data_IF_035092477897
#
_entry.id   IF_035092477897
#
_cell.length_a   1.000
_cell.length_b   1.000
_cell.length_c   1.000
_cell.angle_alpha   90.00
_cell.angle_beta   90.00
_cell.angle_gamma   90.00
#
_symmetry.space_group_name_H-M   'P 1'
#
loop_
_entity.id
_entity.type
_entity.pdbx_description
1 polymer ?
#
# COMPACT_ATOMS: atom_id res chain seq x y z
N UNK A 1 -9.09 -22.79 7.54
CA UNK A 1 -9.16 -21.96 6.04
C UNK A 1 -7.97 -20.64 6.38
N UNK A 2 -7.25 -21.33 5.78
CA UNK A 2 -6.11 -20.45 5.58
C UNK A 2 -5.98 -18.95 5.13
N UNK A 3 -6.31 -17.70 5.70
CA UNK A 3 -6.08 -16.87 5.41
C UNK A 3 -5.12 -16.01 6.25
N UNK A 4 -3.86 -16.64 6.26
CA UNK A 4 -2.66 -15.88 6.42
C UNK A 4 -2.45 -15.83 4.73
N UNK A 5 -3.07 -14.11 4.64
CA UNK A 5 -2.87 -13.24 3.04
C UNK A 5 -1.29 -12.58 4.14
N UNK A 6 -0.24 -13.14 3.83
CA UNK A 6 0.97 -12.84 3.53
C UNK A 6 0.80 -11.23 2.88
N UNK A 7 0.62 -10.40 3.62
CA UNK A 7 0.32 -9.58 2.90
C UNK A 7 1.98 -8.88 2.05
N UNK A 8 2.26 -9.20 1.46
CA UNK A 8 2.88 -9.26 0.50
C UNK A 8 3.22 -7.97 0.88
N UNK A 9 4.83 -7.05 1.18
CA UNK A 9 5.02 -5.66 1.37
C UNK A 9 4.61 -5.09 -0.15
N UNK A 10 3.77 -3.44 0.27
CA UNK A 10 3.14 -3.16 -1.04
C UNK A 10 4.54 -2.75 -1.60
N UNK A 11 4.84 -3.01 -3.52
CA UNK A 11 5.63 -2.42 -4.07
C UNK A 11 5.93 -1.23 -4.32
N UNK A 12 7.13 -0.56 -4.14
CA UNK A 12 7.35 0.72 -4.41
C UNK A 12 6.97 0.93 -5.42
N UNK A 13 7.04 1.87 -6.22
CA UNK A 13 6.70 2.89 -7.20
C UNK A 13 7.88 2.46 -8.38
N UNK A 14 7.61 2.09 -9.91
CA UNK A 14 8.20 2.36 -10.58
C UNK A 14 8.32 3.34 -11.99
N UNK A 15 9.57 3.89 -12.44
CA UNK A 15 9.56 5.12 -13.34
C UNK A 15 8.97 4.42 -14.44
N UNK A 16 8.42 4.36 -15.23
CA UNK A 16 8.29 4.08 -16.53
C UNK A 16 8.34 4.74 -18.18
N UNK A 17 8.52 4.54 -19.17
CA UNK A 17 8.66 5.20 -19.73
C UNK A 17 7.49 5.85 -20.80
N UNK A 18 7.15 6.66 -21.17
CA UNK A 18 5.27 6.88 -21.81
C UNK A 18 5.21 5.69 -22.97
N UNK A 19 4.19 5.85 -22.91
CA UNK A 19 3.62 4.52 -23.52
C UNK A 19 4.51 4.37 -25.41
N UNK A 20 4.39 5.64 -26.31
CA UNK A 20 4.98 5.95 -27.02
C UNK A 20 6.45 5.12 -27.33
N UNK A 21 7.48 5.44 -26.52
CA UNK A 21 8.73 4.88 -26.45
C UNK A 21 8.40 3.46 -25.97
N UNK A 22 7.79 2.97 -25.19
CA UNK A 22 7.11 1.25 -24.94
C UNK A 22 7.01 0.48 -25.99
N UNK A 23 5.79 1.12 -26.80
CA UNK A 23 5.44 0.78 -28.18
C UNK A 23 6.57 0.44 -28.98
N UNK A 24 7.87 1.55 -29.37
CA UNK A 24 8.74 1.75 -30.23
C UNK A 24 9.44 0.86 -29.79
N UNK A 25 9.93 0.48 -28.85
CA UNK A 25 11.03 -0.50 -28.07
C UNK A 25 10.51 -1.83 -28.32
N UNK A 26 9.34 -2.23 -27.99
CA UNK A 26 8.30 -3.20 -28.39
C UNK A 26 8.16 -3.95 -29.76
N UNK A 27 7.85 -2.87 -30.86
CA UNK A 27 8.11 -2.54 -32.24
C UNK A 27 9.80 -2.77 -32.70
N UNK A 28 10.51 -2.50 -32.34
CA UNK A 28 12.20 -2.63 -32.15
C UNK A 28 12.46 -4.03 -32.19
N UNK A 29 11.97 -4.80 -31.62
CA UNK A 29 12.47 -6.17 -31.71
C UNK A 29 12.01 -7.07 -32.73
N UNK A 30 10.91 -6.13 -33.13
CA UNK A 30 10.56 -7.58 -34.57
C UNK A 30 9.96 -8.65 -33.95
N UNK A 31 9.39 -8.73 -32.70
CA UNK A 31 8.59 -9.91 -32.45
C UNK A 31 7.06 -9.41 -32.33
N UNK A 32 6.76 -8.45 -32.29
CA UNK A 32 5.37 -8.02 -32.64
C UNK A 32 5.54 -7.29 -33.94
N UNK A 33 4.31 -6.88 -34.59
CA UNK A 33 3.57 -6.32 -35.61
C UNK A 33 3.11 -4.83 -35.42
N UNK A 34 3.45 -3.70 -36.45
CA UNK A 34 2.51 -2.79 -36.15
C UNK A 34 1.27 -3.33 -36.27
N UNK A 35 0.29 -3.24 -36.17
CA UNK A 35 -1.12 -3.67 -36.05
C UNK A 35 -1.69 -3.59 -34.83
N UNK A 36 -3.19 -2.81 -34.75
CA UNK A 36 -4.02 -2.92 -33.06
C UNK A 36 -3.01 -3.10 -32.12
N UNK A 37 -3.16 -3.46 -31.06
CA UNK A 37 -2.39 -2.70 -29.60
C UNK A 37 -1.31 -3.78 -29.68
N UNK A 38 -0.26 -2.84 -30.09
CA UNK A 38 1.07 -3.35 -29.71
C UNK A 38 1.79 -3.93 -28.43
N UNK A 39 0.81 -2.93 -27.17
CA UNK A 39 1.72 -3.14 -26.27
C UNK A 39 0.99 -4.74 -25.42
N UNK A 40 -0.66 -5.15 -25.72
CA UNK A 40 -1.63 -6.13 -25.82
C UNK A 40 -0.24 -6.91 -26.71
N UNK A 41 -0.26 -7.21 -27.54
CA UNK A 41 0.20 -8.02 -28.16
C UNK A 41 1.44 -8.68 -27.80
N UNK A 42 2.98 -7.58 -27.41
CA UNK A 42 4.15 -7.90 -26.37
C UNK A 42 3.43 -8.36 -25.29
N UNK A 43 2.29 -8.12 -24.29
CA UNK A 43 2.26 -8.45 -22.69
C UNK A 43 1.73 -10.32 -23.24
N UNK A 44 0.95 -10.31 -24.38
CA UNK A 44 0.64 -11.68 -24.52
C UNK A 44 1.89 -12.66 -24.66
N UNK A 45 2.51 -12.26 -25.74
CA UNK A 45 3.96 -13.03 -25.98
C UNK A 45 4.83 -13.16 -25.41
N UNK A 46 4.93 -12.02 -24.23
CA UNK A 46 5.95 -12.14 -22.95
C UNK A 46 5.56 -13.46 -21.78
N UNK A 47 3.82 -12.99 -21.96
CA UNK A 47 3.58 -13.96 -20.59
C UNK A 47 3.57 -15.66 -21.29
N UNK A 48 3.78 -15.60 -22.86
CA UNK A 48 4.03 -17.11 -23.16
C UNK A 48 5.55 -17.62 -23.16
N UNK A 49 6.63 -16.65 -23.16
CA UNK A 49 7.70 -16.85 -22.90
C UNK A 49 8.75 -16.58 -21.70
N UNK A 50 7.76 -15.94 -20.63
CA UNK A 50 8.14 -15.92 -19.30
C UNK A 50 7.23 -16.37 -18.59
N UNK A 51 7.18 -18.14 -18.69
CA UNK A 51 6.80 -18.85 -17.58
C UNK A 51 6.76 -18.44 -16.12
N UNK A 52 5.72 -17.57 -15.38
CA UNK A 52 5.55 -18.21 -14.05
C UNK A 52 6.35 -19.06 -12.80
N UNK A 53 7.18 -18.40 -12.41
CA UNK A 53 8.45 -19.17 -11.81
C UNK A 53 9.23 -20.28 -12.58
N UNK A 54 9.51 -19.43 -13.59
CA UNK A 54 10.36 -19.94 -14.61
C UNK A 54 11.93 -19.37 -14.35
N UNK A 55 12.94 -19.91 -14.57
CA UNK A 55 14.39 -18.88 -14.48
C UNK A 55 14.54 -17.61 -15.30
N UNK A 56 13.77 -17.90 -16.36
CA UNK A 56 14.00 -16.19 -16.83
C UNK A 56 13.27 -15.38 -16.30
N UNK A 57 11.87 -15.60 -15.83
CA UNK A 57 10.86 -14.80 -15.19
C UNK A 57 11.35 -14.41 -13.70
N UNK A 58 12.44 -15.58 -12.82
CA UNK A 58 12.66 -15.14 -11.48
C UNK A 58 14.38 -14.41 -11.63
N UNK A 59 15.01 -14.51 -12.80
CA UNK A 59 16.07 -13.44 -13.02
C UNK A 59 15.31 -12.24 -13.29
N UNK A 60 13.99 -12.01 -14.19
CA UNK A 60 13.58 -10.47 -14.26
C UNK A 60 12.96 -10.08 -13.58
N UNK A 61 12.20 -10.18 -12.61
CA UNK A 61 11.76 -10.80 -11.26
C UNK A 61 12.59 -10.15 -9.93
N UNK A 62 13.84 -10.66 -9.61
CA UNK A 62 14.95 -10.41 -9.14
C UNK A 62 15.82 -9.12 -10.03
N UNK A 63 15.45 -8.91 -10.86
CA UNK A 63 15.89 -7.47 -11.23
C UNK A 63 15.27 -6.46 -10.82
N UNK A 64 13.91 -6.85 -11.41
CA UNK A 64 12.84 -5.53 -11.00
C UNK A 64 12.93 -5.12 -9.31
N UNK A 65 12.57 -6.61 -8.76
CA UNK A 65 12.54 -6.18 -7.43
C UNK A 65 13.95 -5.42 -6.40
N UNK A 66 15.30 -5.96 -6.75
CA UNK A 66 16.46 -5.62 -6.39
C UNK A 66 17.05 -4.89 -6.79
N UNK A 67 16.67 -4.09 -8.02
CA UNK A 67 17.24 -3.08 -8.88
C UNK A 67 18.54 -3.05 -8.72
N UNK A 68 18.92 -3.86 -8.53
CA UNK A 68 20.55 -4.45 -8.85
C UNK A 68 20.98 -5.37 -10.26
N UNK A 69 22.01 -4.53 -10.94
CA UNK A 69 22.57 -4.76 -12.00
C UNK A 69 23.03 -6.15 -12.18
N UNK A 70 22.17 -6.97 -13.09
CA UNK A 70 23.19 -8.31 -13.19
C UNK A 70 24.17 -8.65 -13.49
N UNK A 71 25.33 -9.33 -13.07
CA UNK A 71 26.71 -9.05 -13.01
C UNK A 71 27.35 -10.53 -13.66
N UNK A 72 26.34 -11.56 -14.07
CA UNK A 72 26.73 -13.02 -14.30
C UNK A 72 26.14 -12.76 -15.82
N UNK A 73 26.58 -13.82 -16.77
CA UNK A 73 26.68 -14.16 -18.20
C UNK A 73 24.65 -13.48 -18.24
N UNK A 74 24.56 -13.17 -19.77
CA UNK A 74 23.44 -12.69 -19.97
C UNK A 74 22.30 -13.79 -20.03
N UNK A 75 21.09 -13.49 -19.61
CA UNK A 75 20.19 -14.36 -19.44
C UNK A 75 19.12 -14.14 -21.62
N UNK A 76 19.87 -15.48 -21.87
CA UNK A 76 19.66 -15.79 -23.15
C UNK A 76 17.83 -15.12 -24.00
N UNK A 77 17.01 -15.53 -22.62
CA UNK A 77 15.63 -15.56 -23.51
C UNK A 77 15.23 -13.83 -22.88
N UNK A 78 15.86 -13.15 -21.77
CA UNK A 78 15.39 -11.72 -21.61
C UNK A 78 16.22 -11.28 -22.47
N UNK A 79 17.32 -11.20 -23.30
CA UNK A 79 17.81 -10.43 -24.27
C UNK A 79 17.57 -10.25 -25.60
N UNK A 80 16.63 -11.72 -25.75
CA UNK A 80 16.13 -11.87 -27.47
C UNK A 80 15.11 -10.89 -27.12
N UNK A 81 14.23 -10.90 -25.95
CA UNK A 81 12.92 -9.58 -25.61
C UNK A 81 13.61 -8.71 -25.67
N UNK A 82 14.60 -8.26 -25.76
CA UNK A 82 15.08 -6.82 -25.51
C UNK A 82 14.89 -6.24 -24.51
N UNK A 83 14.83 -7.08 -23.56
CA UNK A 83 14.18 -6.43 -22.01
C UNK A 83 15.92 -6.43 -20.64
N UNK A 84 16.77 -6.60 -21.55
CA UNK A 84 17.79 -5.67 -20.97
C UNK A 84 18.86 -4.87 -21.66
N UNK A 85 19.76 -3.95 -21.11
CA UNK A 85 20.69 -2.78 -21.23
C UNK A 85 22.20 -3.45 -21.11
N UNK A 86 23.37 -3.05 -22.27
CA UNK A 86 24.63 -2.72 -21.54
C UNK A 86 25.26 -4.46 -22.27
N UNK A 87 26.30 -4.38 -21.75
CA UNK A 87 27.50 -5.43 -22.40
C UNK A 87 27.75 -5.92 -20.68
N UNK A 88 27.31 -5.97 -20.03
CA UNK A 88 27.98 -6.36 -18.32
C UNK A 88 27.99 -5.34 -17.68
N UNK A 89 27.56 -5.18 -16.67
CA UNK A 89 26.12 -5.66 -15.64
C UNK A 89 25.17 -5.32 -17.02
N UNK A 90 24.13 -6.06 -16.45
CA UNK A 90 22.69 -5.69 -17.10
C UNK A 90 21.70 -5.17 -16.02
N UNK A 91 21.37 -3.98 -16.97
CA UNK A 91 20.14 -3.52 -16.22
C UNK A 91 18.79 -4.00 -17.11
N UNK A 92 17.30 -3.60 -16.37
CA UNK A 92 16.42 -3.04 -17.21
C UNK A 92 16.62 -2.13 -18.14
N UNK A 93 15.77 -2.53 -19.50
CA UNK A 93 15.26 -1.48 -20.14
C UNK A 93 14.29 -0.97 -20.05
N UNK A 94 13.47 0.30 -21.04
CA UNK A 94 12.45 0.50 -20.58
C UNK A 94 11.06 -0.76 -20.73
N UNK A 95 11.13 -1.54 -21.71
CA UNK A 95 10.26 -2.07 -21.63
C UNK A 95 10.33 -2.96 -20.77
N UNK A 96 11.77 -3.98 -20.59
CA UNK A 96 11.97 -4.47 -19.49
C UNK A 96 11.25 -4.37 -17.98
N UNK A 97 11.27 -2.98 -17.39
CA UNK A 97 10.36 -2.21 -16.47
C UNK A 97 9.03 -2.63 -16.35
N UNK A 98 8.62 -2.58 -17.94
CA UNK A 98 7.05 -2.61 -18.24
C UNK A 98 6.37 -3.91 -18.26
N UNK A 99 7.76 -4.29 -18.49
CA UNK A 99 7.57 -6.13 -18.84
C UNK A 99 7.75 -6.65 -17.60
N UNK A 100 8.55 -6.59 -16.49
CA UNK A 100 8.54 -7.30 -15.18
C UNK A 100 7.63 -6.44 -14.01
N UNK A 101 7.28 -4.94 -14.58
CA UNK A 101 5.90 -4.70 -13.47
C UNK A 101 4.66 -5.85 -14.13
N UNK A 102 4.35 -5.91 -15.44
CA UNK A 102 2.88 -6.46 -15.80
C UNK A 102 3.38 -8.15 -15.12
N UNK A 103 4.68 -8.48 -15.48
CA UNK A 103 4.46 -10.38 -14.73
C UNK A 103 4.08 -10.71 -13.32
N UNK A 104 5.05 -9.72 -12.57
CA UNK A 104 5.19 -9.71 -10.67
C UNK A 104 3.98 -9.12 -10.75
N UNK A 105 3.34 -8.34 -11.10
CA UNK A 105 1.97 -7.81 -10.52
C UNK A 105 0.60 -9.22 -10.96
N UNK A 106 0.98 -9.91 -12.08
CA UNK A 106 0.34 -11.04 -12.39
C UNK A 106 0.08 -12.01 -11.44
N UNK A 107 1.94 -12.44 -11.21
CA UNK A 107 1.89 -13.22 -10.53
C UNK A 107 1.85 -13.68 -8.90
N UNK A 108 2.01 -12.57 -8.55
CA UNK A 108 1.87 -12.14 -6.75
C UNK A 108 0.27 -11.74 -6.55
N UNK A 109 -0.57 -10.94 -7.62
CA UNK A 109 -1.58 -10.20 -7.35
C UNK A 109 -1.58 -8.85 -6.42
N UNK A 110 -0.27 -8.19 -6.82
CA UNK A 110 -0.14 -7.45 -6.35
C UNK A 110 -0.30 -5.92 -7.20
N UNK A 111 -0.76 -5.07 -7.25
CA UNK A 111 -0.30 -3.65 -8.43
C UNK A 111 0.62 -2.89 -7.92
N UNK A 112 1.69 -3.25 -8.54
CA UNK A 112 3.13 -2.23 -8.58
C UNK A 112 2.56 -0.71 -8.91
N UNK A 113 2.37 0.28 -7.88
CA UNK A 113 2.45 1.61 -8.38
C UNK A 113 3.50 1.90 -9.90
N UNK A 114 3.12 2.96 -10.40
CA UNK A 114 3.60 3.18 -11.53
C UNK A 114 3.72 5.29 -11.33
N UNK A 115 4.41 5.80 -11.13
CA UNK A 115 4.82 7.54 -10.84
C UNK A 115 3.93 7.77 -11.80
N UNK A 116 3.33 8.89 -11.32
CA UNK A 116 2.49 9.70 -12.09
C UNK A 116 1.13 9.12 -12.25
N UNK A 117 0.72 8.02 -12.07
CA UNK A 117 -0.51 7.50 -12.52
C UNK A 117 -1.57 7.84 -11.58
N UNK A 118 -1.25 8.51 -10.18
CA UNK A 118 -2.17 9.00 -9.59
C UNK A 118 -2.57 10.64 -9.91
N UNK A 119 -1.78 11.07 -11.27
CA UNK A 119 -2.10 12.36 -11.31
C UNK A 119 -3.35 12.59 -11.60
N UNK A 120 -4.26 12.10 -12.12
CA UNK A 120 -5.75 12.07 -13.12
C UNK A 120 -6.68 11.15 -11.54
N UNK A 121 -5.77 10.69 -10.96
CA UNK A 121 -7.06 10.30 -9.81
C UNK A 121 -7.54 11.28 -8.77
N UNK A 122 -8.62 11.10 -8.07
CA UNK A 122 -9.66 11.11 -7.22
C UNK A 122 -8.64 10.93 -6.00
N UNK A 123 -9.04 11.76 -4.70
CA UNK A 123 -8.15 12.48 -3.55
C UNK A 123 -8.21 10.57 -2.74
N UNK A 124 -9.00 10.03 -2.75
CA UNK A 124 -9.50 8.76 -2.10
C UNK A 124 -8.59 8.00 -3.11
N UNK A 125 -8.17 7.71 -4.42
CA UNK A 125 -7.64 6.85 -4.58
C UNK A 125 -6.12 7.27 -4.73
N UNK A 126 -5.82 8.29 -4.76
CA UNK A 126 -4.59 8.85 -4.40
C UNK A 126 -4.42 8.72 -3.07
N UNK A 127 -4.64 8.54 -2.29
CA UNK A 127 -4.58 8.22 -0.75
C UNK A 127 -4.32 6.90 -0.70
N UNK A 128 -5.27 6.00 -1.02
CA UNK A 128 -5.18 4.38 -1.53
C UNK A 128 -3.58 4.24 -2.38
N UNK A 129 -3.10 4.22 -3.29
CA UNK A 129 -2.26 4.69 -3.97
C UNK A 129 -0.70 4.96 -2.67
N UNK A 130 -0.64 6.08 -2.34
CA UNK A 130 0.66 6.66 -1.69
C UNK A 130 0.86 5.63 -0.59
N UNK A 131 -0.01 4.62 0.04
CA UNK A 131 0.22 3.66 1.27
C UNK A 131 1.88 3.08 0.67
N UNK A 132 1.77 2.95 -0.52
CA UNK A 132 2.78 1.84 -0.97
C UNK A 132 4.13 2.74 -1.28
N UNK A 133 4.06 4.03 -1.22
CA UNK A 133 5.02 4.86 -1.77
C UNK A 133 5.84 5.05 -0.13
N UNK A 134 7.46 5.49 -0.01
CA UNK A 134 7.95 5.80 0.90
C UNK A 134 7.89 7.42 0.93
N UNK A 135 8.34 7.94 1.93
CA UNK A 135 7.86 9.24 2.43
C UNK A 135 8.36 10.22 1.49
N UNK A 136 9.55 10.27 0.67
CA UNK A 136 10.47 10.48 -0.33
C UNK A 136 9.65 10.89 -1.50
N UNK A 137 9.14 9.48 -2.00
CA UNK A 137 8.53 9.35 -3.34
C UNK A 137 7.05 9.89 -3.06
N UNK A 138 6.76 9.56 -1.75
CA UNK A 138 5.49 10.51 -2.43
C UNK A 138 5.00 12.27 -2.73
N UNK A 139 6.30 12.88 -2.64
CA UNK A 139 5.97 14.48 -2.64
C UNK A 139 5.97 14.35 -4.10
N UNK A 140 6.92 13.31 -4.84
CA UNK A 140 7.02 13.63 -5.74
C UNK A 140 5.65 13.15 -6.72
N UNK A 141 4.66 12.22 -6.32
CA UNK A 141 3.51 12.10 -6.93
C UNK A 141 2.36 12.74 -6.47
N UNK A 142 2.60 13.36 -5.04
CA UNK A 142 1.70 14.35 -4.83
C UNK A 142 1.54 15.65 -5.17
N UNK A 143 3.14 16.20 -6.07
CA UNK A 143 3.22 17.44 -6.88
C UNK A 143 2.69 17.22 -8.35
N UNK A 144 2.20 16.26 -8.68
CA UNK A 144 1.82 15.96 -9.64
C UNK A 144 0.15 16.20 -9.82
N UNK A 145 -0.21 15.23 -8.61
CA UNK A 145 -1.15 15.50 -8.49
C UNK A 145 -2.03 17.02 -8.37
N UNK A 146 -1.29 17.53 -7.54
CA UNK A 146 -1.81 18.83 -7.66
C UNK A 146 -1.44 19.90 -8.38
N UNK A 147 -1.20 19.62 -9.80
CA UNK A 147 -1.17 20.41 -11.15
C UNK A 147 -2.84 21.09 -11.27
N UNK A 148 -3.50 19.98 -11.02
CA UNK A 148 -4.73 20.06 -11.33
C UNK A 148 -6.23 19.45 -10.24
N UNK A 149 -5.83 19.65 -8.79
CA UNK A 149 -6.06 19.39 -8.28
C UNK A 149 -5.81 20.22 -6.55
N UNK A 150 -6.93 20.15 -5.64
CA UNK A 150 -6.12 20.98 -4.49
C UNK A 150 -6.42 19.96 -3.30
N UNK A 151 -5.33 20.47 -2.24
CA UNK A 151 -5.72 19.80 -1.06
C UNK A 151 -6.68 19.62 -0.26
N UNK A 152 -7.39 20.39 -0.35
CA UNK A 152 -9.03 20.58 -0.21
C UNK A 152 -9.50 19.08 -0.14
N UNK A 153 -9.94 18.41 -1.20
CA UNK A 153 -10.33 17.05 -1.40
C UNK A 153 -9.86 15.96 -0.96
N UNK A 154 -8.23 16.21 -0.49
CA UNK A 154 -7.66 15.27 0.80
C UNK A 154 -8.27 15.48 1.73
N UNK A 155 -8.65 16.50 2.50
CA UNK A 155 -9.35 16.85 3.82
C UNK A 155 -10.50 16.15 4.02
N UNK A 156 -11.38 16.45 2.49
CA UNK A 156 -12.50 16.18 2.26
C UNK A 156 -12.98 14.55 2.80
N UNK A 157 -12.31 13.52 2.05
CA UNK A 157 -12.12 11.87 1.78
C UNK A 157 -11.45 11.30 3.27
N UNK A 158 -10.59 11.95 4.08
CA UNK A 158 -10.03 11.67 5.34
C UNK A 158 -11.26 10.53 6.34
N UNK A 159 -12.23 11.08 6.34
CA UNK A 159 -13.49 10.19 6.97
C UNK A 159 -14.07 8.85 6.28
N UNK A 160 -13.83 8.73 5.10
CA UNK A 160 -14.11 7.80 4.35
C UNK A 160 -13.28 6.55 4.12
N UNK A 161 -12.10 7.02 3.65
CA UNK A 161 -11.11 6.17 3.88
C UNK A 161 -10.54 5.48 4.54
N UNK A 162 -9.95 4.07 4.20
CA UNK A 162 -8.88 3.29 5.23
C UNK A 162 -8.42 4.17 6.25
N UNK A 163 -8.25 3.37 7.00
CA UNK A 163 -7.09 3.81 8.09
C UNK A 163 -5.81 4.32 8.07
N UNK A 164 -5.32 3.30 6.85
CA UNK A 164 -3.74 3.61 7.17
C UNK A 164 -3.50 5.15 5.28
N UNK A 165 -4.70 4.92 4.70
CA UNK A 165 -4.85 5.67 3.85
C UNK A 165 -5.04 6.86 4.50
N UNK A 166 -6.16 7.44 5.22
CA UNK A 166 -6.25 8.30 6.53
C UNK A 166 -4.95 8.84 7.34
N UNK A 167 -4.17 7.74 7.54
CA UNK A 167 -2.39 8.44 8.47
C UNK A 167 -1.85 9.13 7.06
N UNK A 168 -1.34 8.14 6.13
CA UNK A 168 -0.75 8.78 5.00
C UNK A 168 -1.75 10.35 4.14
N UNK A 169 -2.88 10.79 4.48
CA UNK A 169 -3.50 11.72 4.16
C UNK A 169 -3.32 12.69 5.24
N UNK A 170 -3.18 12.61 6.44
CA UNK A 170 -2.60 13.28 7.46
C UNK A 170 -1.43 13.50 7.57
N UNK A 171 -0.43 12.75 7.48
CA UNK A 171 0.62 13.14 7.20
C UNK A 171 1.19 14.18 5.92
N UNK A 172 0.50 13.80 4.74
CA UNK A 172 0.62 14.79 3.54
C UNK A 172 0.04 16.28 3.50
N UNK A 173 -1.48 16.41 4.22
CA UNK A 173 -2.09 18.00 4.64
C UNK A 173 -1.14 18.18 5.75
N UNK A 174 -0.54 17.36 6.45
CA UNK A 174 0.68 18.33 7.39
C UNK A 174 1.67 18.88 7.12
N UNK A 175 2.50 18.70 5.94
CA UNK A 175 3.14 19.05 4.69
C UNK A 175 2.80 20.42 4.22
N UNK A 176 1.60 20.24 3.58
CA UNK A 176 1.36 20.63 1.79
C UNK A 176 -0.29 21.33 2.60
N UNK A 177 -0.85 21.54 3.52
CA UNK A 177 -2.14 22.32 4.18
C UNK A 177 -2.56 22.16 6.03
N UNK A 178 -1.59 22.47 6.61
CA UNK A 178 -1.73 22.42 7.70
C UNK A 178 -2.69 23.19 8.07
N UNK A 179 -3.17 24.48 7.46
CA UNK A 179 -4.40 25.10 7.84
C UNK A 179 -5.70 24.44 7.71
N UNK A 180 -5.83 23.33 7.30
CA UNK A 180 -6.95 22.30 6.77
C UNK A 180 -7.13 21.57 7.90
N UNK A 181 -5.67 21.00 7.94
CA UNK A 181 -5.33 20.19 8.95
C UNK A 181 -6.10 20.55 10.52
N UNK A 182 -5.87 21.93 10.75
CA UNK A 182 -6.29 22.49 12.29
C UNK A 182 -7.60 22.51 12.25
N UNK A 183 -8.18 22.84 11.13
CA UNK A 183 -9.65 22.80 10.84
C UNK A 183 -10.27 22.03 11.40
N UNK A 184 -9.90 20.28 10.83
CA UNK A 184 -10.37 18.83 10.93
C UNK A 184 -10.05 18.95 12.50
N UNK A 185 -9.04 19.26 13.28
CA UNK A 185 -8.81 18.94 14.14
C UNK A 185 -9.88 19.12 15.76
N UNK A 186 -10.80 19.19 15.02
CA UNK A 186 -12.41 20.02 16.16
C UNK A 186 -13.17 18.85 15.75
N UNK A 187 -13.32 18.07 14.47
CA UNK A 187 -14.09 16.97 14.19
C UNK A 187 -13.75 15.69 14.98
N UNK A 188 -15.26 15.64 15.58
CA UNK A 188 -15.68 14.25 16.56
C UNK A 188 -14.55 13.12 15.75
N UNK A 189 -13.50 12.25 16.51
CA UNK A 189 -13.42 10.98 16.04
C UNK A 189 -12.00 10.98 15.29
N UNK A 190 -12.26 11.90 14.03
CA UNK A 190 -10.95 12.12 13.08
C UNK A 190 -10.19 13.17 13.65
N UNK A 191 -10.56 14.13 13.94
CA UNK A 191 -9.92 15.13 15.30
C UNK A 191 -8.63 14.90 16.31
N UNK A 192 -10.03 13.98 17.03
CA UNK A 192 -8.89 12.86 17.94
C UNK A 192 -7.61 11.67 17.18
N UNK A 193 -8.07 11.32 16.25
CA UNK A 193 -6.91 10.32 15.37
C UNK A 193 -5.78 11.76 14.77
N UNK A 194 -6.20 12.48 14.12
CA UNK A 194 -5.37 13.67 13.69
C UNK A 194 -4.65 14.18 15.20
N UNK A 195 -5.07 14.48 16.11
CA UNK A 195 -4.21 15.16 17.41
C UNK A 195 -3.54 14.43 18.12
N UNK A 196 -3.97 12.52 18.02
CA UNK A 196 -2.89 11.45 18.48
C UNK A 196 -2.04 11.24 17.49
N UNK A 197 -2.07 11.55 16.27
CA UNK A 197 -0.84 11.25 14.83
C UNK A 197 0.30 12.45 15.23
N UNK A 198 -0.40 13.10 15.25
CA UNK A 198 0.83 14.28 15.27
C UNK A 198 1.83 15.09 16.42
N UNK A 199 0.81 14.41 17.67
CA UNK A 199 1.78 14.78 19.12
C UNK A 199 1.02 15.83 20.29
N UNK A 200 -0.15 16.33 19.23
CA UNK A 200 -1.06 17.53 19.64
C UNK A 200 -1.63 17.19 21.17
N UNK A 201 -0.98 17.96 22.05
CA UNK A 201 -1.61 17.90 23.62
C UNK A 201 -2.61 18.72 23.84
N UNK A 202 -2.71 19.78 22.79
CA UNK A 202 -4.10 20.74 22.86
C UNK A 202 -4.90 20.24 23.07
N UNK A 203 -4.96 19.24 22.69
CA UNK A 203 -6.48 18.13 22.04
C UNK A 203 -6.24 16.66 22.81
N UNK A 204 -7.04 16.98 23.59
CA UNK A 204 -7.22 15.23 24.31
C UNK A 204 -7.94 14.45 23.70
N UNK A 205 -8.15 13.02 23.67
CA UNK A 205 -9.34 12.61 22.84
C UNK A 205 -10.47 12.01 24.10
N UNK A 206 -11.75 12.07 24.06
CA UNK A 206 -12.66 12.07 25.05
C UNK A 206 -13.01 10.77 24.95
N UNK A 207 -13.66 9.88 26.26
CA UNK A 207 -13.00 8.52 26.49
C UNK A 207 -13.77 7.63 25.28
N UNK A 208 -15.04 8.02 24.79
CA UNK A 208 -15.28 7.26 23.69
C UNK A 208 -14.53 7.33 22.09
N UNK A 209 -13.94 8.58 22.12
CA UNK A 209 -12.66 8.94 21.02
C UNK A 209 -11.74 7.89 21.34
N UNK A 210 -11.19 7.75 22.22
CA UNK A 210 -9.92 7.48 22.79
C UNK A 210 -9.99 5.52 22.38
N UNK A 211 -11.44 4.89 22.68
CA UNK A 211 -11.40 3.79 21.75
C UNK A 211 -11.24 3.53 20.16
N UNK A 212 -11.63 4.78 19.77
CA UNK A 212 -11.43 4.81 17.82
C UNK A 212 -10.58 5.10 17.26
N UNK A 213 -9.55 6.23 17.85
CA UNK A 213 -8.30 6.13 18.04
C UNK A 213 -7.43 4.86 17.89
N UNK A 214 -7.60 4.07 19.26
CA UNK A 214 -6.80 2.83 18.86
C UNK A 214 -7.10 2.13 17.95
N UNK A 215 -7.77 1.97 17.56
CA UNK A 215 -8.70 0.52 16.27
C UNK A 215 -8.07 1.63 14.86
N UNK A 216 -8.10 2.76 14.78
CA UNK A 216 -7.81 3.23 13.77
C UNK A 216 -6.01 3.57 13.69
N UNK A 217 -5.41 3.39 14.57
CA UNK A 217 -4.21 3.40 14.36
C UNK A 217 -3.91 1.67 14.56
N UNK A 218 -4.58 0.60 15.11
CA UNK A 218 -4.01 -0.18 15.17
C UNK A 218 -4.48 -0.70 13.80
N UNK A 219 -5.70 -0.70 13.33
CA UNK A 219 -6.11 -1.17 11.81
C UNK A 219 -4.95 -0.63 10.99
N UNK A 220 -4.27 0.55 10.91
CA UNK A 220 -3.22 1.18 9.79
C UNK A 220 -2.18 0.34 9.92
N UNK A 221 -1.85 0.23 11.23
CA UNK A 221 -0.55 -0.69 10.95
C UNK A 221 -0.48 -2.15 10.37
N UNK A 222 -1.66 -2.93 10.46
CA UNK A 222 -2.10 -4.11 10.45
C UNK A 222 -2.35 -4.02 8.70
N UNK A 223 -2.73 -2.55 7.94
CA UNK A 223 -2.62 -2.68 6.69
C UNK A 223 -1.46 -2.16 5.56
N UNK A 224 -0.84 -1.15 7.10
CA UNK A 224 0.52 -1.29 6.45
C UNK A 224 1.79 -2.83 6.27
N UNK A 225 1.45 -3.82 6.43
CA UNK A 225 2.27 -5.03 6.41
C UNK A 225 2.68 -4.77 8.40
N UNK A 226 2.96 -4.50 8.66
CA UNK A 226 3.65 -4.49 10.18
C UNK A 226 3.04 -6.18 10.61
N UNK A 227 4.30 -7.00 11.18
CA UNK A 227 3.65 -7.93 12.08
C UNK A 227 3.25 -7.68 12.97
N UNK A 228 1.89 -8.73 13.22
CA UNK A 228 1.38 -8.77 14.03
C UNK A 228 1.65 -8.63 15.49
N UNK A 229 3.04 -9.13 15.66
CA UNK A 229 3.80 -8.46 16.66
C UNK A 229 3.85 -7.09 17.31
N UNK A 230 4.47 -6.53 16.01
CA UNK A 230 4.51 -4.75 16.50
C UNK A 230 3.29 -4.45 16.56
N UNK A 231 1.99 -4.46 16.00
CA UNK A 231 0.74 -3.95 16.43
C UNK A 231 0.15 -4.26 18.07
N UNK A 232 0.59 -5.86 18.19
CA UNK A 232 0.31 -6.13 19.66
C UNK A 232 0.72 -5.07 20.63
N UNK A 233 2.92 -4.86 20.30
CA UNK A 233 3.62 -4.07 21.16
C UNK A 233 2.84 -2.59 21.15
N UNK A 234 2.75 -2.00 20.00
CA UNK A 234 2.22 -0.83 20.08
C UNK A 234 1.13 -0.20 20.87
N UNK A 235 0.26 -1.33 21.61
CA UNK A 235 -0.85 -1.20 21.72
C UNK A 235 -0.57 -1.39 22.89
N UNK A 236 0.13 -2.38 23.24
CA UNK A 236 0.59 -2.83 24.60
C UNK A 236 0.84 -1.47 26.05
N UNK A 237 -0.69 -0.85 26.41
CA UNK A 237 -0.27 -0.06 27.49
C UNK A 237 -0.21 -0.46 29.20
N UNK A 238 -0.13 -1.77 29.00
CA UNK A 238 -0.31 -2.21 30.61
C UNK A 238 -1.20 -2.88 31.31
N UNK A 239 -2.60 -1.63 30.44
CA UNK A 239 -3.88 -2.21 30.89
C UNK A 239 -4.57 -2.79 29.81
N UNK A 240 -4.39 -3.72 29.00
CA UNK A 240 -4.49 -4.15 27.46
C UNK A 240 -5.98 -4.59 27.68
N UNK A 241 -6.53 -5.48 28.94
CA UNK A 241 -7.58 -6.17 28.97
C UNK A 241 -9.18 -5.08 29.34
N UNK A 242 -8.56 -4.27 29.87
CA UNK A 242 -9.39 -3.02 30.13
C UNK A 242 -8.86 -1.98 28.80
N UNK A 243 -8.48 -1.89 28.18
CA UNK A 243 -8.72 -1.31 26.80
C UNK A 243 -9.80 -2.26 25.82
N UNK A 244 -9.49 -3.24 26.17
CA UNK A 244 -10.00 -4.73 24.61
C UNK A 244 -11.81 -4.58 25.03
N UNK A 245 -11.93 -4.58 26.76
CA UNK A 245 -13.28 -4.31 26.62
C UNK A 245 -14.05 -3.39 26.55
N UNK A 246 -13.29 -2.02 26.49
CA UNK A 246 -14.07 -0.48 25.20
C UNK A 246 -13.99 -0.51 24.24
N UNK A 247 -12.96 -1.42 24.00
CA UNK A 247 -12.88 -1.29 22.18
C UNK A 247 -14.29 -1.94 21.85
N UNK A 248 -15.21 -3.01 22.40
CA UNK A 248 -16.48 -3.76 22.25
C UNK A 248 -17.38 -2.11 22.49
N UNK A 249 -17.65 -1.18 22.52
CA UNK A 249 -18.49 -0.40 22.70
C UNK A 249 -17.81 0.31 21.64
N UNK A 250 -17.16 0.27 20.98
CA UNK A 250 -16.57 1.55 19.51
C UNK A 250 -17.15 0.66 18.46
N UNK A 251 -17.96 2.02 18.13
CA UNK A 251 -18.28 1.37 16.15
C UNK A 251 -17.24 1.89 14.78
N UNK A 252 -15.93 1.54 15.67
CA UNK A 252 -15.43 1.95 14.04
C UNK A 252 -15.80 0.01 13.28
N UNK A 253 -15.27 0.75 11.96
CA UNK A 253 -16.01 -0.47 11.09
C UNK A 253 -14.47 -1.59 11.33
N UNK A 254 -13.17 -1.07 12.03
CA UNK A 254 -12.00 -2.39 11.87
C UNK A 254 -12.11 -3.08 13.06
N UNK A 255 -12.97 -2.65 14.07
CA UNK A 255 -13.23 -2.91 14.99
C UNK A 255 -12.62 -4.73 15.72
N UNK A 256 -14.07 -5.54 14.05
CA UNK A 256 -13.91 -6.76 14.57
C UNK A 256 -12.29 -7.48 14.00
N UNK A 257 -11.63 -6.88 12.71
CA UNK A 257 -10.49 -6.84 12.56
C UNK A 257 -9.42 -7.15 13.35
N UNK A 258 -9.23 -5.74 14.37
CA UNK A 258 -8.09 -5.66 15.18
C UNK A 258 -8.29 -6.73 16.57
N UNK A 259 -9.80 -6.74 16.48
CA UNK A 259 -9.94 -7.83 17.99
C UNK A 259 -9.74 -9.39 17.37
N UNK A 260 -9.79 -9.78 16.49
CA UNK A 260 -9.59 -10.67 15.82
C UNK A 260 -8.02 -11.49 15.82
N UNK A 261 -7.32 -10.26 15.64
CA UNK A 261 -5.74 -10.35 15.99
C UNK A 261 -5.48 -10.67 16.83
N UNK A 262 -5.74 -9.75 17.79
CA UNK A 262 -5.47 -10.11 19.33
C UNK A 262 -5.83 -11.50 19.62
N UNK A 263 -7.30 -11.56 19.52
CA UNK A 263 -8.00 -13.27 19.89
C UNK A 263 -7.00 -14.60 19.44
N UNK A 264 -6.67 -14.26 18.82
CA UNK A 264 -5.65 -15.43 17.43
C UNK A 264 -4.28 -15.07 17.85
N UNK A 265 -3.67 -14.13 17.89
CA UNK A 265 -2.20 -14.05 18.03
C UNK A 265 -1.49 -13.63 19.25
N UNK A 266 -2.07 -12.87 19.88
CA UNK A 266 -1.73 -12.31 21.18
C UNK A 266 -0.86 -13.35 22.45
N UNK A 267 0.18 -12.99 23.27
CA UNK A 267 1.02 -14.32 23.61
C UNK A 267 0.21 -14.77 25.01
N UNK A 268 -0.08 -13.37 25.96
CA UNK A 268 -0.90 -13.91 27.12
C UNK A 268 -2.27 -13.97 26.93
N UNK A 269 -2.92 -15.27 27.08
CA UNK A 269 -3.83 -16.35 26.86
C UNK A 269 -5.12 -15.36 27.60
N UNK A 270 -5.21 -14.14 28.36
CA UNK A 270 -6.06 -13.50 29.22
C UNK A 270 -6.09 -12.98 28.18
N UNK A 271 -5.47 -12.02 27.40
CA UNK A 271 -6.01 -10.40 26.49
C UNK A 271 -6.56 -11.73 25.39
N UNK A 272 -5.41 -12.38 24.97
CA UNK A 272 -6.67 -13.55 24.24
C UNK A 272 -8.35 -13.87 24.17
N UNK A 273 -8.36 -14.34 25.43
CA UNK A 273 -9.51 -14.55 26.24
C UNK A 273 -10.62 -13.53 25.87
N UNK A 274 -10.00 -12.17 26.60
CA UNK A 274 -10.97 -11.43 26.42
C UNK A 274 -11.11 -10.77 25.11
N UNK A 275 -10.30 -10.73 24.29
CA UNK A 275 -10.37 -10.49 22.77
C UNK A 275 -11.19 -11.03 21.88
N UNK A 276 -12.15 -12.27 22.27
CA UNK A 276 -12.82 -13.55 21.63
C UNK A 276 -13.80 -12.97 23.01
N UNK A 277 -14.88 -13.01 23.44
CA UNK A 277 -15.26 -12.61 24.27
C UNK A 277 -15.93 -11.15 23.54
N UNK A 278 -15.16 -10.24 23.48
CA UNK A 278 -14.94 -8.78 23.02
C UNK A 278 -15.74 -9.08 21.43
N UNK A 279 -14.97 -9.83 21.00
CA UNK A 279 -16.25 -10.27 19.41
C UNK A 279 -17.17 -11.44 19.40
N UNK A 280 -17.43 -11.88 20.09
CA UNK A 280 -18.71 -12.56 20.35
C UNK A 280 -19.89 -11.47 21.11
N UNK A 281 -19.63 -10.45 22.01
CA UNK A 281 -20.69 -9.74 21.61
C UNK A 281 -20.77 -8.45 20.80
N UNK A 282 -19.82 -7.93 20.22
CA UNK A 282 -19.85 -7.49 18.84
C UNK A 282 -20.46 -8.40 17.81
N UNK A 283 -20.66 -9.33 17.59
CA UNK A 283 -21.28 -10.11 16.43
C UNK A 283 -22.91 -10.32 17.03
N UNK A 284 -23.13 -10.02 18.51
CA UNK A 284 -24.49 -10.33 19.24
C UNK A 284 -25.27 -9.05 18.60
N UNK A 285 -24.48 -8.09 18.90
CA UNK A 285 -25.17 -6.58 18.98
C UNK A 285 -25.50 -6.45 17.63
N UNK A 286 -24.75 -6.89 16.65
CA UNK A 286 -24.68 -6.88 14.63
C UNK A 286 -26.07 -7.30 14.56
N UNK A 287 -26.58 -8.43 15.44
CA UNK A 287 -27.78 -8.97 15.11
C UNK A 287 -29.28 -8.46 15.57
#
# INVERSE_FOLDING_TARGET
>A
MDTNDDVLPLQPPVHLPPEPELTAAALATGLVQDGGDVLESWAALARERLEPGGPAFLTLARLFLAREPLTVAEPEPLAELGLLAGGGPYELTGLGLWTARLLVSDASGQDIPVYGALAGADAAALLHGLRGYHADEREQELAGWLETHEPAEIAAVLTEVSPLSRAVGIDVLAEIAKDQLDELVHEPRLGAVIAARLGRDDRQPAPEEFAWVLVDMAAAMLEFGGGVEDVLRSLDTGELAGTLTMLTLCEHPWTATVLGVFATHHSDPQVSATARKALRRLHRLAR
#
